data_IF_756502667036
#
_entry.id   IF_756502667036
#
_cell.length_a   1.000
_cell.length_b   1.000
_cell.length_c   1.000
_cell.angle_alpha   90.00
_cell.angle_beta   90.00
_cell.angle_gamma   90.00
#
_symmetry.space_group_name_H-M   'P 1'
#
loop_
_entity.id
_entity.type
_entity.pdbx_description
1 polymer ?
#
# COMPACT_ATOMS: atom_id res chain seq x y z
N UNK A 1 3.19 -23.29 8.76
CA UNK A 1 2.73 -22.61 8.61
C UNK A 1 2.22 -22.10 7.05
N UNK A 2 1.09 -21.66 6.36
CA UNK A 2 0.52 -21.84 5.71
C UNK A 2 0.36 -20.13 4.90
N UNK A 3 0.72 -19.51 3.76
CA UNK A 3 0.29 -18.22 3.61
C UNK A 3 -1.16 -18.35 3.46
N UNK A 4 -2.46 -17.22 4.40
CA UNK A 4 -3.53 -17.69 3.95
C UNK A 4 -3.90 -16.81 2.72
N UNK A 5 -4.94 -17.07 1.69
CA UNK A 5 -5.59 -16.56 0.78
C UNK A 5 -6.46 -15.28 1.25
N UNK A 6 -6.69 -14.16 1.14
CA UNK A 6 -7.68 -13.04 1.41
C UNK A 6 -8.36 -12.68 0.04
N UNK A 7 -9.33 -12.77 -0.22
CA UNK A 7 -10.70 -12.39 -1.47
C UNK A 7 -10.87 -10.85 -0.77
N UNK A 8 -10.30 -10.23 -1.93
CA UNK A 8 -10.46 -8.95 -2.15
C UNK A 8 -12.37 -9.05 -2.75
N UNK A 9 -13.28 -8.01 -1.73
CA UNK A 9 -14.19 -7.83 -2.45
C UNK A 9 -14.64 -6.31 -2.50
N UNK A 10 -15.26 -5.92 -4.25
CA UNK A 10 -15.68 -4.77 -4.72
C UNK A 10 -16.75 -3.73 -3.72
N UNK A 11 -17.37 -4.61 -3.12
CA UNK A 11 -18.73 -4.16 -2.09
C UNK A 11 -19.42 -5.19 -1.29
N UNK A 12 -19.82 -5.02 -0.34
CA UNK A 12 -20.31 -5.49 0.92
C UNK A 12 -22.01 -5.91 0.51
N UNK A 13 -22.78 -5.54 -0.66
CA UNK A 13 -23.75 -6.08 -0.90
C UNK A 13 -24.68 -7.32 -0.91
N UNK A 14 -25.62 -7.38 -0.34
CA UNK A 14 -26.87 -8.83 -0.25
C UNK A 14 -26.59 -9.08 -1.40
N UNK A 15 -26.18 -10.37 -1.75
CA UNK A 15 -26.16 -11.04 -3.22
C UNK A 15 -24.90 -12.20 -3.50
N UNK A 16 -24.84 -12.35 -4.67
CA UNK A 16 -24.11 -13.58 -4.97
C UNK A 16 -22.67 -13.06 -4.61
N UNK A 17 -21.98 -12.54 -4.74
CA UNK A 17 -20.52 -12.35 -4.44
C UNK A 17 -20.19 -12.38 -2.65
N UNK A 18 -20.86 -11.64 -1.96
CA UNK A 18 -20.77 -12.06 -0.51
C UNK A 18 -21.91 -13.79 -0.24
N UNK A 19 -22.50 -14.18 -0.67
CA UNK A 19 -22.91 -15.77 -0.43
C UNK A 19 -21.85 -15.94 -0.93
N UNK A 20 -21.16 -16.10 -1.53
CA UNK A 20 -19.83 -17.40 -2.02
C UNK A 20 -18.82 -16.94 -1.26
N UNK A 21 -18.71 -15.88 -1.23
CA UNK A 21 -17.46 -15.43 0.06
C UNK A 21 -17.49 -16.07 1.37
N UNK A 22 -18.85 -16.01 1.78
CA UNK A 22 -19.24 -16.77 3.03
C UNK A 22 -19.03 -18.56 3.25
N UNK A 23 -19.96 -18.65 1.76
CA UNK A 23 -19.75 -20.32 1.85
C UNK A 23 -18.23 -20.87 1.17
N UNK A 24 -17.02 -19.80 0.57
CA UNK A 24 -16.00 -20.36 0.99
C UNK A 24 -15.70 -20.27 2.13
N UNK A 25 -16.07 -19.39 3.91
CA UNK A 25 -15.08 -19.64 4.49
C UNK A 25 -13.90 -18.65 3.99
N UNK A 26 -14.04 -18.02 3.11
CA UNK A 26 -12.28 -17.24 2.86
C UNK A 26 -12.68 -16.21 3.97
N UNK A 27 -11.39 -15.39 4.24
CA UNK A 27 -11.30 -14.35 4.59
C UNK A 27 -11.45 -13.10 3.96
N UNK A 28 -11.82 -11.98 3.89
CA UNK A 28 -12.10 -11.18 2.44
C UNK A 28 -11.79 -9.84 3.37
N UNK A 29 -10.92 -8.95 1.90
CA UNK A 29 -10.69 -7.60 2.57
C UNK A 29 -11.54 -6.58 1.11
N UNK A 30 -11.76 -5.35 1.58
CA UNK A 30 -12.02 -4.25 1.12
C UNK A 30 -11.37 -3.30 1.30
N UNK A 31 -11.60 -2.55 0.10
CA UNK A 31 -10.77 -1.22 0.55
C UNK A 31 -12.35 0.08 0.60
N UNK A 32 -11.73 0.66 1.55
CA UNK A 32 -12.48 2.05 2.02
C UNK A 32 -13.11 2.75 0.87
N UNK A 33 -12.71 2.51 0.21
CA UNK A 33 -13.58 3.66 -1.00
C UNK A 33 -14.65 2.86 -1.67
N UNK A 34 -14.97 1.61 -1.25
CA UNK A 34 -16.20 0.65 -1.66
C UNK A 34 -17.30 1.28 -0.73
N UNK A 35 -17.00 1.62 0.71
CA UNK A 35 -17.92 2.31 1.35
C UNK A 35 -18.18 4.08 0.91
N UNK A 36 -17.53 4.20 -0.23
CA UNK A 36 -17.76 6.15 -0.36
C UNK A 36 -18.99 6.51 -0.95
N UNK A 37 -19.70 6.96 0.02
CA UNK A 37 -20.70 7.98 -0.55
C UNK A 37 -20.39 9.55 -1.24
N UNK A 38 -21.10 9.69 -2.64
CA UNK A 38 -20.81 10.57 -3.43
C UNK A 38 -21.66 11.53 -3.64
N UNK A 39 -21.60 12.89 -3.91
CA UNK A 39 -22.45 13.95 -4.44
C UNK A 39 -22.28 14.10 -5.49
N UNK A 40 -23.18 14.05 -6.62
CA UNK A 40 -22.65 15.83 -7.86
C UNK A 40 -23.27 17.07 -7.09
N UNK A 41 -22.01 17.87 -6.97
CA UNK A 41 -21.82 18.83 -6.84
C UNK A 41 -21.32 20.07 -7.64
N UNK A 42 -22.27 21.09 -8.37
CA UNK A 42 -21.56 21.55 -9.47
C UNK A 42 -20.77 20.89 -10.52
N UNK A 43 -21.35 19.57 -11.40
CA UNK A 43 -20.26 18.89 -12.00
C UNK A 43 -18.91 18.50 -11.61
N UNK A 44 -18.91 18.27 -10.13
CA UNK A 44 -17.91 17.53 -10.07
C UNK A 44 -18.09 16.93 -8.55
N UNK A 45 -17.60 15.50 -8.68
CA UNK A 45 -18.03 14.34 -7.84
C UNK A 45 -16.67 14.90 -6.58
N UNK A 46 -17.86 14.87 -4.99
CA UNK A 46 -17.58 15.24 -4.12
C UNK A 46 -18.05 14.13 -3.15
N UNK A 47 -17.03 13.63 -2.08
CA UNK A 47 -17.45 13.11 -1.02
C UNK A 47 -17.50 12.88 -0.16
N UNK A 48 -18.90 12.78 0.30
CA UNK A 48 -20.09 12.92 1.54
C UNK A 48 -19.92 12.19 3.01
N UNK A 49 -19.31 11.64 2.69
CA UNK A 49 -19.06 10.65 4.57
C UNK A 49 -18.95 9.07 3.50
N UNK A 50 -19.19 7.94 4.47
CA UNK A 50 -19.51 6.87 4.52
C UNK A 50 -20.95 5.96 4.41
N UNK A 51 -20.66 4.73 3.53
CA UNK A 51 -22.14 3.69 3.70
C UNK A 51 -21.70 2.80 4.86
N UNK A 52 -21.49 3.64 6.08
CA UNK A 52 -21.56 2.10 6.49
C UNK A 52 -22.95 1.08 7.03
N UNK A 53 -24.05 1.16 6.86
CA UNK A 53 -25.01 0.76 7.09
C UNK A 53 -24.84 -1.50 5.74
N UNK A 54 -24.08 -1.37 5.18
CA UNK A 54 -23.39 -2.23 4.47
C UNK A 54 -22.77 -3.08 5.31
N UNK A 55 -21.94 -2.53 6.40
CA UNK A 55 -20.86 -4.00 6.91
C UNK A 55 -22.16 -4.33 8.13
N UNK A 56 -22.98 -4.40 7.84
CA UNK A 56 -23.86 -5.28 8.90
C UNK A 56 -23.87 -6.22 8.13
N UNK A 57 -24.05 -6.66 6.54
CA UNK A 57 -23.96 -7.98 5.85
C UNK A 57 -22.58 -8.60 5.87
N UNK A 58 -21.43 -8.44 6.25
CA UNK A 58 -20.40 -8.97 6.30
C UNK A 58 -20.43 -10.06 7.79
N UNK A 59 -21.54 -10.18 8.48
CA UNK A 59 -21.62 -10.62 10.04
C UNK A 59 -21.08 -12.35 9.83
N UNK A 60 -21.57 -12.97 8.73
CA UNK A 60 -21.82 -14.06 8.02
C UNK A 60 -20.25 -14.57 7.23
N UNK A 61 -18.89 -13.52 7.11
CA UNK A 61 -17.67 -13.61 6.64
C UNK A 61 -16.73 -14.04 8.05
N UNK A 62 -16.10 -15.14 7.73
CA UNK A 62 -14.84 -15.65 7.96
C UNK A 62 -14.63 -14.51 9.36
N UNK A 63 -13.70 -13.17 8.40
CA UNK A 63 -13.42 -12.36 8.69
C UNK A 63 -13.19 -10.80 7.35
N UNK A 64 -13.28 -9.99 8.27
CA UNK A 64 -13.17 -8.57 7.39
C UNK A 64 -12.31 -7.61 7.48
N UNK A 65 -10.65 -7.82 6.53
CA UNK A 65 -10.38 -6.58 6.52
C UNK A 65 -10.38 -5.01 5.77
N UNK A 66 -9.42 -3.83 5.94
CA UNK A 66 -9.94 -2.86 5.85
C UNK A 66 -8.66 -2.63 4.80
N UNK A 67 -8.80 -2.34 3.58
CA UNK A 67 -7.58 -1.28 3.16
C UNK A 67 -8.22 0.22 2.78
N UNK A 68 -6.83 0.81 2.80
CA UNK A 68 -6.95 2.15 3.05
C UNK A 68 -7.48 2.39 1.82
N UNK A 69 -7.02 2.05 0.45
CA UNK A 69 -7.62 2.88 -0.57
C UNK A 69 -6.20 3.52 -1.16
N UNK A 70 -5.40 3.53 -1.01
CA UNK A 70 -4.01 4.47 -1.24
C UNK A 70 -3.61 4.34 -2.83
N UNK A 71 -3.37 3.48 -3.52
CA UNK A 71 -3.79 3.06 -5.05
C UNK A 71 -5.39 3.54 -5.37
N UNK A 72 -6.33 3.57 -5.12
CA UNK A 72 -7.34 3.89 -5.71
C UNK A 72 -7.54 5.50 -5.95
N UNK A 73 -7.05 6.22 -4.65
CA UNK A 73 -7.13 7.24 -4.46
C UNK A 73 -6.22 7.99 -5.44
N UNK A 74 -5.11 7.65 -5.27
CA UNK A 74 -4.17 8.41 -6.11
C UNK A 74 -4.30 8.42 -7.97
N UNK A 75 -5.22 6.43 -8.46
CA UNK A 75 -5.65 6.55 -9.76
C UNK A 75 -6.70 7.50 -10.05
N UNK A 76 -7.87 7.50 -9.29
CA UNK A 76 -9.07 7.73 -9.24
C UNK A 76 -9.38 9.48 -9.28
N UNK A 77 -8.47 9.86 -8.12
CA UNK A 77 -9.27 11.02 -7.41
C UNK A 77 -7.81 11.96 -7.13
N UNK A 78 -6.13 11.36 -7.74
CA UNK A 78 -5.21 12.18 -7.90
C UNK A 78 -5.00 12.92 -6.27
N UNK A 79 -5.19 11.94 -5.05
CA UNK A 79 -5.13 12.32 -3.95
C UNK A 79 -6.62 11.77 -2.83
N UNK A 80 -5.96 11.95 -1.07
CA UNK A 80 -7.12 11.79 -0.64
C UNK A 80 -8.23 12.10 -1.00
N UNK A 81 -9.33 11.77 -1.30
CA UNK A 81 -10.51 12.40 -1.06
C UNK A 81 -11.66 12.68 0.42
N UNK A 82 -10.88 11.75 1.18
CA UNK A 82 -11.46 12.15 2.93
C UNK A 82 -10.27 11.97 3.65
N UNK A 83 -10.18 13.04 4.89
CA UNK A 83 -9.20 12.71 5.86
C UNK A 83 -8.42 11.65 5.97
N UNK A 84 -7.67 11.77 6.83
CA UNK A 84 -7.06 10.58 8.37
C UNK A 84 -8.10 10.03 9.16
N UNK A 85 -8.71 11.26 9.68
CA UNK A 85 -9.72 11.21 11.05
C UNK A 85 -11.12 10.56 10.42
N UNK A 86 -11.53 10.85 8.98
CA UNK A 86 -12.70 10.26 8.58
C UNK A 86 -12.54 8.51 8.34
N UNK A 87 -11.46 8.35 7.57
CA UNK A 87 -11.07 7.15 7.56
C UNK A 87 -10.99 6.24 8.99
N UNK A 88 -10.04 6.70 9.69
CA UNK A 88 -10.13 6.13 11.33
C UNK A 88 -11.38 6.08 11.83
N UNK A 89 -11.85 6.87 11.77
CA UNK A 89 -13.43 6.94 11.77
C UNK A 89 -14.25 5.91 11.53
N UNK A 90 -13.80 5.42 10.25
CA UNK A 90 -14.55 4.10 9.44
C UNK A 90 -14.04 3.00 10.10
N UNK A 91 -12.75 2.96 10.05
CA UNK A 91 -11.47 1.70 10.30
C UNK A 91 -12.17 1.74 12.35
N UNK A 92 -12.88 2.67 12.86
CA UNK A 92 -13.66 2.06 14.24
C UNK A 92 -15.19 1.35 14.34
N UNK A 93 -15.55 1.97 13.68
CA UNK A 93 -17.12 1.63 13.09
C UNK A 93 -17.40 0.31 13.14
N UNK A 94 -16.35 -0.17 12.31
CA UNK A 94 -16.93 -2.11 13.09
C UNK A 94 -15.28 -2.94 13.23
N UNK A 95 -15.80 -3.99 13.67
CA UNK A 95 -14.38 -4.86 14.18
C UNK A 95 -13.84 -5.68 12.85
N UNK A 96 -13.61 -4.97 12.47
CA UNK A 96 -12.59 -5.52 11.47
C UNK A 96 -11.31 -6.36 11.89
N UNK A 97 -10.98 -7.00 11.36
CA UNK A 97 -9.58 -8.49 11.88
C UNK A 97 -8.52 -7.52 11.28
N UNK A 98 -8.07 -6.85 10.65
CA UNK A 98 -7.03 -5.73 9.94
C UNK A 98 -7.30 -4.48 9.84
N UNK A 99 -6.68 -3.21 10.12
CA UNK A 99 -6.93 -2.04 9.63
C UNK A 99 -5.60 -1.35 8.81
N UNK A 100 -5.81 -1.36 7.56
CA UNK A 100 -4.08 -0.55 7.08
C UNK A 100 -4.18 0.60 6.95
N UNK A 101 -2.96 1.17 7.49
CA UNK A 101 -2.86 2.77 7.48
C UNK A 101 -3.01 3.32 5.93
N UNK A 102 -3.39 4.51 5.80
CA UNK A 102 -3.18 4.97 4.61
C UNK A 102 -1.69 5.06 4.20
N UNK A 103 -2.00 4.85 2.76
CA UNK A 103 -0.66 4.59 2.01
C UNK A 103 -0.17 5.33 0.77
N UNK A 104 0.65 5.79 0.54
CA UNK A 104 1.11 6.38 -0.73
C UNK A 104 1.94 5.33 -1.49
N UNK A 105 0.50 4.25 -2.55
CA UNK A 105 1.53 3.68 -3.00
C UNK A 105 2.77 4.00 -4.60
N UNK A 106 3.55 3.14 -4.68
CA UNK A 106 4.25 3.66 -5.66
C UNK A 106 4.98 2.67 -7.27
N UNK A 107 3.91 2.17 -7.40
CA UNK A 107 3.72 1.79 -8.35
C UNK A 107 3.84 2.96 -10.03
N UNK A 108 4.25 1.96 -11.18
CA UNK A 108 5.15 2.81 -11.91
C UNK A 108 3.79 3.78 -12.33
N UNK A 109 2.50 3.49 -12.28
CA UNK A 109 1.39 4.13 -13.02
C UNK A 109 1.14 5.40 -11.86
N UNK A 110 1.69 5.41 -11.17
CA UNK A 110 1.32 6.25 -10.07
C UNK A 110 2.74 7.19 -9.96
N UNK A 111 3.46 6.88 -9.30
CA UNK A 111 5.24 7.62 -8.92
C UNK A 111 5.61 6.90 -10.42
N UNK A 112 5.89 8.11 -10.89
CA UNK A 112 6.74 8.28 -12.62
C UNK A 112 8.44 8.17 -12.65
N UNK A 113 8.91 8.55 -11.66
CA UNK A 113 10.50 8.56 -11.36
C UNK A 113 11.09 8.42 -9.59
N UNK A 114 12.20 8.56 -9.75
CA UNK A 114 12.94 8.01 -8.57
C UNK A 114 12.38 8.60 -7.14
N UNK A 115 12.63 10.32 -7.42
CA UNK A 115 12.24 11.01 -6.39
C UNK A 115 10.70 11.25 -5.86
N UNK A 116 9.52 10.69 -7.06
CA UNK A 116 8.36 10.72 -6.71
C UNK A 116 8.06 9.22 -5.86
N UNK A 117 8.60 8.18 -5.91
CA UNK A 117 8.66 6.99 -5.11
C UNK A 117 9.21 7.39 -3.91
N UNK A 118 10.40 7.83 -3.77
CA UNK A 118 11.07 8.40 -2.03
C UNK A 118 9.65 9.60 -1.36
N UNK A 119 9.39 10.45 -2.13
CA UNK A 119 8.32 11.38 -1.68
C UNK A 119 7.13 10.61 -1.42
N UNK A 120 6.57 9.53 -1.67
CA UNK A 120 5.70 8.74 -1.74
C UNK A 120 5.81 8.10 -0.21
N UNK A 121 7.37 7.33 0.03
CA UNK A 121 7.89 6.54 1.03
C UNK A 121 7.73 7.23 2.15
N UNK A 122 8.37 8.91 2.39
CA UNK A 122 7.76 9.70 3.11
C UNK A 122 6.59 9.86 3.67
N UNK A 123 5.90 10.09 2.69
CA UNK A 123 4.25 10.49 3.02
C UNK A 123 3.56 9.19 3.61
N UNK A 124 4.18 8.07 3.39
CA UNK A 124 3.54 6.63 3.96
C UNK A 124 3.89 6.66 5.69
N UNK A 125 5.39 7.42 5.35
CA UNK A 125 5.89 7.16 7.21
C UNK A 125 5.03 7.79 8.16
N UNK A 126 4.83 9.32 7.33
CA UNK A 126 3.84 10.24 8.03
C UNK A 126 2.32 10.05 8.17
N UNK A 127 2.00 9.22 7.43
CA UNK A 127 0.26 8.64 7.51
C UNK A 127 0.55 7.29 8.65
N UNK A 128 1.83 6.43 8.36
CA UNK A 128 1.32 5.53 9.41
C UNK A 128 1.37 6.28 10.67
N UNK A 129 2.47 7.26 11.31
CA UNK A 129 2.16 7.91 12.34
C UNK A 129 1.00 8.42 13.16
N UNK A 130 0.39 8.92 11.79
CA UNK A 130 -0.85 9.58 12.11
C UNK A 130 -1.89 8.68 12.49
N UNK A 131 -1.70 7.50 11.70
CA UNK A 131 -3.19 6.32 11.71
C UNK A 131 -2.66 5.76 13.03
N UNK A 132 -1.68 5.32 13.49
CA UNK A 132 -1.52 4.46 14.65
C UNK A 132 -1.68 5.41 15.88
N UNK A 133 -1.84 6.97 16.23
CA UNK A 133 -1.80 7.50 16.90
C UNK A 133 -3.78 7.57 17.10
N UNK A 134 -4.37 8.22 16.58
CA UNK A 134 -5.31 7.71 16.08
C UNK A 134 -5.91 6.07 16.56
N UNK A 135 -5.39 5.39 15.75
CA UNK A 135 -5.66 4.11 16.27
C UNK A 135 -6.06 4.07 17.85
N UNK A 136 -4.98 4.33 18.71
CA UNK A 136 -4.60 4.55 19.64
C UNK A 136 -6.03 5.17 20.64
N UNK A 137 -6.17 6.43 20.08
CA UNK A 137 -7.46 7.23 20.92
C UNK A 137 -8.57 6.45 20.88
N UNK A 138 -8.98 5.89 19.53
CA UNK A 138 -9.97 4.79 19.47
C UNK A 138 -10.28 3.36 19.95
N UNK A 139 -8.88 2.96 20.46
CA UNK A 139 -8.77 1.96 21.19
C UNK A 139 -8.61 0.26 20.19
N UNK A 140 -8.57 0.85 18.84
CA UNK A 140 -8.23 -0.17 18.02
C UNK A 140 -6.65 -0.87 17.89
N UNK A 141 -5.54 -0.21 18.24
CA UNK A 141 -4.30 -0.33 17.81
C UNK A 141 -4.53 -1.95 17.66
N UNK A 142 -4.22 -2.78 18.28
CA UNK A 142 -4.10 -3.77 18.47
C UNK A 142 -4.77 -4.43 16.51
N UNK A 143 -5.36 -3.53 16.00
CA UNK A 143 -6.38 -4.26 14.29
C UNK A 143 -5.29 -3.41 13.69
N UNK A 144 -4.56 -2.47 14.26
CA UNK A 144 -3.77 -1.58 13.16
C UNK A 144 -2.59 -2.44 12.42
N UNK A 145 -2.82 -1.95 11.24
CA UNK A 145 -1.64 -2.57 10.42
C UNK A 145 -0.38 -1.90 9.61
N UNK A 146 0.25 -1.10 9.76
CA UNK A 146 1.23 -0.24 9.10
C UNK A 146 1.53 -0.51 7.57
N UNK A 147 1.32 0.08 6.92
CA UNK A 147 1.86 -0.20 5.32
C UNK A 147 3.04 0.16 4.91
N UNK A 148 4.45 -0.69 4.22
CA UNK A 148 5.06 -0.22 4.23
C UNK A 148 5.17 -0.06 2.76
N UNK A 149 6.06 1.25 1.96
CA UNK A 149 6.00 0.79 0.48
C UNK A 149 7.59 1.13 -0.03
N UNK A 150 7.25 0.97 -1.99
CA UNK A 150 8.75 1.18 -2.19
C UNK A 150 8.67 0.41 -3.79
N UNK A 151 9.64 0.63 -4.42
CA UNK A 151 9.79 0.23 -5.91
C UNK A 151 11.00 -1.01 -5.92
N UNK A 152 12.33 -0.29 -4.70
CA UNK A 152 13.33 -0.88 -5.09
C UNK A 152 13.58 -1.59 -3.69
N UNK A 153 13.88 -2.74 -3.48
CA UNK A 153 14.27 -3.19 -2.33
C UNK A 153 14.74 -2.40 -0.87
N UNK A 154 15.47 -1.47 -1.09
CA UNK A 154 16.20 -0.80 -0.72
C UNK A 154 15.27 -0.08 0.29
N UNK A 155 13.95 0.66 -0.84
CA UNK A 155 12.69 1.88 -0.62
C UNK A 155 12.41 1.00 0.70
N UNK A 156 11.79 -0.47 1.10
CA UNK A 156 11.17 -1.14 2.18
C UNK A 156 11.72 -0.73 3.10
N UNK A 157 13.70 -1.14 3.07
CA UNK A 157 14.20 -1.32 3.97
C UNK A 157 14.15 0.26 4.96
N UNK A 158 14.14 1.59 4.17
CA UNK A 158 13.95 2.59 4.63
C UNK A 158 12.81 2.93 5.36
N UNK A 159 11.75 2.48 4.22
CA UNK A 159 9.95 2.46 4.81
C UNK A 159 9.54 1.87 6.23
N UNK A 160 10.84 0.16 6.13
CA UNK A 160 10.34 -0.15 7.41
C UNK A 160 10.86 0.45 8.79
N UNK A 161 12.02 1.20 8.71
CA UNK A 161 13.08 1.91 9.84
C UNK A 161 12.32 2.93 10.05
N UNK A 162 11.21 3.77 9.00
CA UNK A 162 11.10 4.79 9.40
C UNK A 162 9.64 4.59 10.12
N UNK A 163 9.04 3.38 10.37
CA UNK A 163 8.00 2.82 11.15
C UNK A 163 8.39 1.78 12.38
N UNK A 164 9.86 1.63 12.47
CA UNK A 164 10.42 0.65 13.50
C UNK A 164 9.18 0.84 14.97
N UNK A 165 9.16 1.96 15.55
CA UNK A 165 8.75 2.19 16.67
C UNK A 165 7.39 2.04 16.95
N UNK A 166 6.46 1.64 15.69
CA UNK A 166 4.91 1.59 15.67
C UNK A 166 5.15 -0.15 15.17
N UNK A 167 6.03 -0.51 14.91
CA UNK A 167 5.75 -1.75 14.92
C UNK A 167 6.09 -2.59 16.21
N UNK A 168 4.27 -3.56 16.20
CA UNK A 168 4.58 -3.97 17.76
C UNK A 168 4.55 -5.70 17.53
N UNK A 169 4.99 -6.36 18.45
CA UNK A 169 5.47 -7.79 18.71
C UNK A 169 4.22 -8.40 18.05
N UNK A 170 4.45 -9.07 17.67
CA UNK A 170 3.07 -10.13 16.87
C UNK A 170 2.57 -9.34 15.93
N UNK A 171 2.55 -8.38 15.72
CA UNK A 171 1.12 -7.00 14.22
C UNK A 171 1.81 -7.85 12.94
N UNK A 172 0.74 -7.67 12.59
CA UNK A 172 0.70 -7.64 10.93
C UNK A 172 1.46 -6.49 10.51
N UNK A 173 2.21 -6.06 9.00
CA UNK A 173 2.65 -5.11 8.68
C UNK A 173 2.06 -5.34 6.98
N UNK A 174 2.00 -4.52 6.72
CA UNK A 174 0.89 -4.48 5.30
C UNK A 174 2.73 -3.98 4.12
N UNK A 175 2.83 -4.68 3.41
CA UNK A 175 3.42 -4.27 2.14
C UNK A 175 2.65 -4.11 0.82
N UNK A 176 2.71 -2.23 0.62
CA UNK A 176 2.30 -2.30 -0.34
C UNK A 176 2.91 -2.36 -2.00
N UNK A 177 2.36 -1.96 -3.05
CA UNK A 177 3.32 -2.00 -4.36
C UNK A 177 3.64 -3.01 -5.16
N UNK A 178 2.73 -4.18 -4.64
CA UNK A 178 3.05 -5.67 -5.08
C UNK A 178 2.06 -5.67 -6.08
N UNK A 179 1.04 -5.09 -6.36
CA UNK A 179 -0.10 -4.96 -7.51
C UNK A 179 0.95 -4.92 -8.47
N UNK A 180 0.46 -5.92 -9.50
CA UNK A 180 1.18 -5.89 -10.88
C UNK A 180 3.08 -6.05 -10.89
N UNK A 181 3.13 -5.85 -9.94
CA UNK A 181 5.03 -6.30 -9.67
C UNK A 181 5.16 -7.29 -10.72
N UNK A 182 6.12 -7.41 -11.23
CA UNK A 182 6.49 -9.02 -11.61
C UNK A 182 7.24 -9.91 -10.04
N UNK A 183 7.27 -11.07 -10.96
CA UNK A 183 7.71 -11.96 -9.67
C UNK A 183 9.23 -11.84 -9.39
N UNK A 184 10.00 -11.75 -10.74
CA UNK A 184 11.11 -11.89 -11.08
C UNK A 184 12.10 -10.26 -11.16
N UNK A 185 13.07 -10.44 -11.15
CA UNK A 185 14.26 -9.06 -11.46
C UNK A 185 14.95 -8.79 -10.09
N UNK A 186 15.42 -7.72 -9.99
CA UNK A 186 15.71 -6.98 -9.08
C UNK A 186 15.26 -5.99 -8.88
N UNK A 187 13.96 -5.40 -8.99
CA UNK A 187 13.06 -4.85 -8.03
C UNK A 187 11.91 -6.20 -8.48
N UNK A 188 11.92 -7.11 -8.96
CA UNK A 188 10.65 -8.33 -8.17
C UNK A 188 10.32 -8.50 -6.80
N UNK A 189 8.81 -8.80 -6.87
CA UNK A 189 8.28 -9.31 -5.80
C UNK A 189 9.17 -10.01 -5.24
N UNK A 190 10.03 -11.43 -5.29
CA UNK A 190 10.96 -11.91 -4.64
C UNK A 190 11.70 -10.83 -4.20
N UNK A 191 12.65 -10.44 -5.08
CA UNK A 191 13.91 -9.17 -4.35
C UNK A 191 13.66 -8.96 -2.92
N UNK A 192 12.41 -8.13 -2.81
CA UNK A 192 11.69 -7.32 -2.00
C UNK A 192 11.66 -8.18 -0.71
N UNK A 193 11.01 -9.25 -1.13
CA UNK A 193 11.07 -10.52 0.04
C UNK A 193 11.57 -11.04 1.22
N UNK A 194 12.86 -11.63 -0.65
CA UNK A 194 14.59 -11.35 0.25
C UNK A 194 15.10 -10.79 1.20
N UNK A 195 14.82 -9.31 0.45
CA UNK A 195 15.58 -7.85 1.52
C UNK A 195 15.04 -7.94 2.60
N UNK A 196 13.90 -7.98 2.73
CA UNK A 196 12.70 -7.86 3.98
C UNK A 196 13.07 -9.06 4.88
N UNK A 197 13.24 -10.48 4.63
CA UNK A 197 13.40 -11.48 5.68
C UNK A 197 15.52 -11.20 6.70
N UNK A 198 15.70 -9.86 5.70
CA UNK A 198 17.34 -9.94 6.60
C UNK A 198 16.51 -9.18 7.46
N UNK A 199 15.74 -8.07 7.40
CA UNK A 199 15.52 -6.93 8.29
C UNK A 199 14.33 -6.94 9.09
N UNK A 200 13.57 -7.84 9.15
CA UNK A 200 11.94 -7.69 9.47
C UNK A 200 12.28 -7.79 11.04
N UNK A 201 11.45 -7.59 12.14
CA UNK A 201 11.80 -7.69 13.40
C UNK A 201 11.18 -9.12 13.64
N UNK A 202 12.30 -10.09 14.89
CA UNK A 202 11.60 -10.67 14.83
C UNK A 202 10.22 -10.84 15.22
N UNK A 203 9.15 -12.22 14.76
CA UNK A 203 7.82 -12.30 15.04
C UNK A 203 7.14 -11.61 14.19
N UNK A 204 7.66 -10.49 13.50
CA UNK A 204 6.41 -9.92 12.70
C UNK A 204 6.38 -10.22 11.79
N UNK A 205 4.71 -10.33 11.21
CA UNK A 205 3.90 -10.50 10.09
C UNK A 205 4.17 -10.10 9.14
N UNK A 206 3.44 -10.27 7.66
CA UNK A 206 3.16 -9.47 6.87
C UNK A 206 1.90 -9.80 5.75
N UNK A 207 1.29 -8.69 5.70
CA UNK A 207 0.19 -8.87 4.34
C UNK A 207 0.85 -8.33 3.14
N UNK A 208 0.56 -9.22 2.22
CA UNK A 208 1.57 -8.64 1.05
C UNK A 208 0.38 -8.01 -0.03
N UNK A 209 0.18 -6.75 -0.51
CA UNK A 209 -1.45 -6.43 -1.35
C UNK A 209 -0.82 -6.42 -2.73
N UNK A 210 -2.30 -7.20 -2.95
CA UNK A 210 -2.48 -7.34 -4.24
C UNK A 210 -1.70 -8.11 -5.35
N UNK A 211 -0.93 -9.44 -4.71
CA UNK A 211 -0.15 -10.26 -5.04
C UNK A 211 -0.99 -11.57 -6.19
N UNK A 212 -0.08 -11.85 -7.44
CA UNK A 212 -0.65 -12.07 -8.56
C UNK A 212 0.00 -13.61 -7.94
N UNK A 213 -1.32 -15.04 -8.08
CA UNK A 213 -1.61 -16.56 -7.58
C UNK A 213 0.09 -17.18 -8.33
N UNK A 214 -0.16 -16.69 -8.99
CA UNK A 214 1.24 -17.11 -10.01
C UNK A 214 2.54 -17.37 -9.02
N UNK A 215 2.89 -16.22 -7.64
CA UNK A 215 3.87 -15.95 -7.06
C UNK A 215 3.65 -16.93 -6.04
N UNK A 216 2.87 -17.24 -5.60
CA UNK A 216 2.69 -18.25 -4.62
C UNK A 216 3.56 -19.11 -4.43
N UNK A 217 4.19 -20.33 -5.20
CA UNK A 217 5.03 -21.20 -4.87
C UNK A 217 6.17 -20.51 -4.62
N UNK A 218 6.71 -19.29 -5.46
CA UNK A 218 8.16 -18.54 -4.69
C UNK A 218 7.63 -17.72 -3.83
N UNK A 219 6.86 -17.66 -3.33
CA UNK A 219 6.45 -17.53 -1.57
C UNK A 219 6.39 -18.15 -0.42
N UNK A 220 6.26 -19.23 -1.14
CA UNK A 220 6.40 -20.68 -0.13
C UNK A 220 7.55 -20.49 0.88
N UNK A 221 8.40 -20.61 0.49
CA UNK A 221 9.74 -20.47 1.50
C UNK A 221 10.12 -19.27 2.09
N UNK A 222 9.39 -18.29 2.17
CA UNK A 222 8.86 -17.13 3.62
C UNK A 222 7.51 -17.46 4.05
N UNK A 223 7.12 -18.33 3.68
CA UNK A 223 5.91 -18.52 4.71
C UNK A 223 5.66 -18.32 6.07
N UNK A 224 7.32 -18.70 6.80
CA UNK A 224 6.97 -18.19 8.29
C UNK A 224 6.71 -17.03 8.79
N UNK A 225 7.37 -15.99 7.77
CA UNK A 225 6.57 -14.39 8.15
C UNK A 225 5.49 -14.11 7.18
N UNK A 226 5.37 -14.62 5.86
CA UNK A 226 4.42 -13.76 4.95
C UNK A 226 3.40 -15.09 5.46
N UNK A 227 2.22 -13.71 6.40
CA UNK A 227 0.47 -14.69 6.98
C UNK A 227 0.12 -14.44 5.78
N UNK A 228 -0.25 -13.53 4.39
CA UNK A 228 -1.31 -13.43 3.95
C UNK A 228 -0.85 -12.80 2.97
N UNK A 229 -1.84 -13.13 1.87
CA UNK A 229 -1.49 -12.12 0.37
C UNK A 229 -3.26 -11.77 -0.08
N UNK A 230 -3.45 -10.68 -0.29
CA UNK A 230 -4.71 -10.34 -1.50
C UNK A 230 -4.83 -10.70 -2.52
N UNK A 231 -6.06 -10.88 -3.40
CA UNK A 231 -6.14 -10.33 -4.63
C UNK A 231 -7.55 -10.29 -5.34
N UNK A 232 -7.94 -9.30 -5.73
CA UNK A 232 -9.26 -8.87 -7.07
C UNK A 232 -9.15 -9.41 -8.30
N UNK A 233 -8.05 -10.10 -8.40
CA UNK A 233 -7.75 -10.25 -9.55
C UNK A 233 -8.85 -11.15 -10.67
N UNK A 234 -9.46 -11.70 -10.29
CA UNK A 234 -10.48 -12.84 -10.33
C UNK A 234 -11.55 -11.12 -11.36
N UNK A 235 -11.69 -10.84 -10.72
CA UNK A 235 -12.88 -9.40 -10.99
C UNK A 235 -12.55 -9.11 -12.74
N UNK A 236 -11.22 -8.33 -12.83
CA UNK A 236 -10.91 -8.68 -13.96
C UNK A 236 -10.58 -9.53 -14.95
N UNK A 237 -10.66 -10.93 -14.67
CA UNK A 237 -10.87 -12.10 -15.63
C UNK A 237 -12.68 -11.90 -15.78
N UNK A 238 -12.88 -11.81 -15.03
CA UNK A 238 -14.87 -11.97 -15.11
C UNK A 238 -15.06 -10.87 -15.92
N UNK A 239 -14.36 -9.49 -16.26
CA UNK A 239 -14.93 -8.03 -17.05
C UNK A 239 -14.03 -8.73 -18.05
N UNK A 240 -12.95 -9.27 -18.32
CA UNK A 240 -12.91 -9.31 -19.70
C UNK A 240 -13.17 -10.59 -20.18
N UNK A 241 -13.66 -11.62 -19.71
CA UNK A 241 -15.03 -12.68 -20.23
C UNK A 241 -16.28 -12.17 -20.41
N UNK A 242 -16.64 -11.57 -19.77
CA UNK A 242 -17.93 -10.44 -20.26
C UNK A 242 -17.82 -9.84 -21.38
N UNK A 243 -16.57 -8.96 -21.61
CA UNK A 243 -16.69 -8.26 -22.99
C UNK A 243 -16.38 -9.25 -23.93
N UNK A 244 -15.26 -10.17 -24.31
CA UNK A 244 -15.25 -10.91 -24.84
C UNK A 244 -16.43 -11.87 -25.09
N UNK A 245 -17.46 -12.42 -24.37
CA UNK A 245 -18.42 -13.00 -25.03
C UNK A 245 -19.88 -11.87 -25.12
N UNK A 246 -19.62 -10.49 -25.15
CA UNK A 246 -20.50 -9.25 -25.17
C UNK A 246 -21.67 -9.59 -24.13
N UNK A 247 -21.28 -9.97 -22.82
CA UNK A 247 -22.43 -10.26 -21.80
C UNK A 247 -22.40 -9.44 -21.34
N UNK A 248 -22.82 -8.69 -19.77
CA UNK A 248 -23.36 -8.30 -19.05
C UNK A 248 -22.55 -8.82 -17.79
N UNK A 249 -21.22 -8.15 -17.19
CA UNK A 249 -20.47 -8.88 -15.98
C UNK A 249 -21.65 -8.11 -15.00
N UNK A 250 -22.55 -9.41 -14.69
CA UNK A 250 -23.32 -9.46 -13.66
C UNK A 250 -22.80 -10.43 -11.85
N UNK A 251 -22.62 -10.20 -10.67
CA UNK A 251 -22.57 -10.59 -9.54
C UNK A 251 -22.35 -11.71 -9.72
N UNK A 252 -23.21 -12.14 -10.02
CA UNK A 252 -23.29 -14.14 -10.24
C UNK A 252 -22.12 -14.19 -11.13
N UNK A 253 -21.90 -14.39 -12.19
CA UNK A 253 -20.69 -14.23 -12.83
C UNK A 253 -19.53 -13.89 -12.20
N UNK A 254 -19.17 -12.91 -11.72
CA UNK A 254 -18.27 -12.46 -11.21
C UNK A 254 -17.87 -13.48 -9.90
N UNK A 255 -19.00 -13.53 -9.16
CA UNK A 255 -18.95 -15.07 -8.27
C UNK A 255 -18.46 -15.95 -8.26
N UNK A 256 -18.60 -16.77 -9.63
CA UNK A 256 -18.46 -17.87 -10.33
C UNK A 256 -16.84 -17.85 -10.39
N UNK A 257 -16.60 -16.55 -11.22
CA UNK A 257 -15.10 -16.30 -11.54
C UNK A 257 -14.15 -16.51 -9.76
N UNK A 258 -14.75 -15.67 -8.97
CA UNK A 258 -14.25 -15.52 -7.59
C UNK A 258 -14.14 -17.06 -6.90
N UNK A 259 -14.71 -17.59 -6.81
CA UNK A 259 -15.00 -19.19 -6.54
C UNK A 259 -13.65 -20.09 -7.26
N UNK A 260 -13.72 -20.24 -8.27
CA UNK A 260 -12.72 -20.98 -8.98
C UNK A 260 -11.18 -20.25 -9.00
N UNK A 261 -11.12 -18.68 -8.80
CA UNK A 261 -9.84 -18.19 -8.61
C UNK A 261 -9.19 -19.00 -7.43
N UNK A 262 -10.06 -18.45 -6.24
CA UNK A 262 -9.92 -19.15 -4.85
C UNK A 262 -9.35 -19.94 -4.55
N UNK A 263 -10.23 -21.21 -5.03
CA UNK A 263 -9.73 -22.80 -4.88
C UNK A 263 -8.68 -22.90 -5.76
N UNK A 264 -8.24 -22.55 -6.72
CA UNK A 264 -7.08 -22.31 -7.67
C UNK A 264 -5.76 -21.54 -6.70
N UNK A 265 -6.19 -20.44 -5.74
CA UNK A 265 -4.70 -20.18 -5.32
C UNK A 265 -4.71 -21.16 -4.21
N UNK A 266 -5.69 -21.67 -3.45
CA UNK A 266 -5.70 -22.51 -2.58
C UNK A 266 -4.95 -23.64 -2.43
N UNK A 267 -5.36 -24.41 -4.12
CA UNK A 267 -4.10 -25.64 -4.35
C UNK A 267 -2.78 -25.11 -4.74
N UNK A 268 -2.42 -23.90 -5.26
CA UNK A 268 -0.76 -23.16 -5.72
C UNK A 268 0.02 -23.49 -4.17
N UNK A 269 -1.01 -23.41 -3.04
CA UNK A 269 -0.36 -23.32 -1.98
C UNK A 269 0.21 -24.41 -1.73
N UNK A 270 -0.48 -25.66 -2.06
CA UNK A 270 0.09 -27.14 -2.08
C UNK A 270 1.29 -27.44 -2.95
N UNK A 271 1.25 -26.89 -4.12
CA UNK A 271 2.61 -27.06 -5.25
C UNK A 271 4.03 -27.01 -4.07
N UNK A 272 5.00 -27.48 -5.01
CA UNK A 272 6.36 -27.75 -4.44
C UNK A 272 7.34 -26.35 -4.37
N UNK A 273 7.75 -25.73 -3.19
CA UNK A 273 8.53 -24.70 -3.25
C UNK A 273 9.22 -24.11 -4.57
N UNK A 274 9.22 -23.20 -5.17
CA UNK A 274 10.24 -22.61 -5.78
C UNK A 274 10.88 -21.79 -5.60
N UNK A 275 12.59 -22.02 -5.87
CA UNK A 275 13.46 -20.87 -5.79
C UNK A 275 13.74 -19.98 -6.85
N UNK A 276 14.23 -19.12 -6.33
CA UNK A 276 15.15 -18.09 -7.05
C UNK A 276 16.59 -18.09 -7.33
N UNK A 277 17.12 -17.54 -7.93
CA UNK A 277 18.54 -17.17 -7.18
C UNK A 277 18.21 -15.58 -6.79
N UNK A 278 19.09 -15.35 -5.82
CA UNK A 278 18.94 -14.28 -5.09
C UNK A 278 19.46 -13.15 -5.81
N UNK A 279 18.45 -11.95 -5.88
CA UNK A 279 18.98 -10.99 -6.88
C UNK A 279 20.21 -10.14 -6.65
N UNK A 280 20.61 -10.05 -7.71
CA UNK A 280 21.94 -9.20 -7.52
C UNK A 280 21.20 -7.69 -6.61
N UNK A 281 22.12 -6.89 -6.34
CA UNK A 281 22.14 -5.55 -5.25
C UNK A 281 21.86 -4.85 -6.72
N UNK A 282 21.42 -3.95 -6.14
CA UNK A 282 20.96 -2.80 -7.30
C UNK A 282 22.20 -1.73 -6.94
N UNK A 283 22.81 -1.41 -7.93
CA UNK A 283 24.06 -0.31 -8.12
C UNK A 283 23.33 0.86 -7.75
N UNK A 284 24.18 1.53 -6.73
CA UNK A 284 24.23 3.00 -5.99
C UNK A 284 24.35 4.35 -7.11
N UNK A 285 23.62 4.88 -7.16
CA UNK A 285 23.11 6.19 -7.99
C UNK A 285 24.27 7.02 -7.36
N UNK A 286 25.29 7.87 -8.32
CA UNK A 286 26.01 9.03 -7.89
C UNK A 286 25.18 9.74 -7.92
N UNK A 287 25.83 11.17 -7.34
CA UNK A 287 25.02 12.26 -6.79
C UNK A 287 25.10 12.98 -8.14
N UNK A 288 24.22 13.77 -8.71
CA UNK A 288 23.76 14.94 -9.72
C UNK A 288 25.70 15.56 -9.63
N UNK A 289 26.03 15.36 -10.64
CA UNK A 289 27.28 16.74 -10.69
C UNK A 289 27.40 17.75 -10.76
N UNK A 290 26.06 18.35 -11.52
CA UNK A 290 25.91 19.86 -11.00
C UNK A 290 25.66 20.59 -10.24
N UNK A 291 25.89 21.31 -9.34
CA UNK A 291 26.00 21.52 -7.40
C UNK A 291 24.43 22.33 -7.86
N UNK A 292 23.61 22.58 -8.38
CA UNK A 292 22.30 23.03 -8.07
C UNK A 292 21.68 21.97 -8.56
N UNK A 293 21.59 21.07 -9.21
CA UNK A 293 20.77 19.50 -8.78
C UNK A 293 21.18 18.77 -7.35
N UNK A 294 22.30 18.86 -7.31
CA UNK A 294 22.89 17.92 -6.11
C UNK A 294 22.14 19.79 -4.78
N UNK A 295 21.79 20.56 -4.77
CA UNK A 295 21.24 21.52 -3.53
C UNK A 295 19.85 20.95 -3.71
N UNK A 296 19.27 20.74 -4.87
CA UNK A 296 18.02 20.33 -5.06
C UNK A 296 17.73 18.93 -4.34
N UNK A 297 18.25 18.02 -4.71
CA UNK A 297 18.16 16.32 -4.37
C UNK A 297 18.54 16.43 -2.94
N UNK A 298 19.54 17.35 -1.68
CA UNK A 298 19.62 17.65 -0.61
C UNK A 298 18.22 18.13 0.19
N UNK A 299 17.36 19.28 -0.71
CA UNK A 299 16.86 20.11 -0.19
C UNK A 299 15.32 19.16 0.14
N UNK A 300 15.37 18.18 -1.30
CA UNK A 300 13.83 16.92 -0.42
C UNK A 300 14.64 15.85 -0.16
N UNK A 301 15.81 15.58 -0.18
CA UNK A 301 16.29 14.56 1.40
C UNK A 301 15.74 15.02 2.90
N UNK A 302 16.44 16.67 2.89
CA UNK A 302 15.87 16.81 4.09
C UNK A 302 14.29 17.21 4.65
N UNK A 303 13.84 17.90 3.15
CA UNK A 303 12.14 17.99 3.18
C UNK A 303 11.62 16.94 3.95
N UNK A 304 11.91 15.45 2.83
CA UNK A 304 11.31 14.10 3.28
C UNK A 304 11.98 13.29 4.79
N UNK A 305 13.33 13.92 5.51
CA UNK A 305 13.32 13.96 6.58
C UNK A 305 12.57 14.26 7.49
N UNK A 306 12.17 15.06 7.46
CA UNK A 306 11.35 15.97 8.34
C UNK A 306 9.71 15.87 8.35
N UNK A 307 9.16 15.57 7.52
CA UNK A 307 8.11 14.82 6.97
C UNK A 307 7.84 13.38 7.30
N UNK A 308 9.15 12.90 7.70
CA UNK A 308 9.43 11.62 8.35
C UNK A 308 9.43 10.95 9.76
N UNK A 309 9.91 12.18 10.12
CA UNK A 309 10.15 12.77 11.71
C UNK A 309 8.82 13.19 12.26
N UNK A 310 7.81 13.83 11.54
CA UNK A 310 6.35 14.18 11.82
C UNK A 310 6.87 15.97 11.93
N UNK A 311 7.60 17.02 11.71
CA UNK A 311 7.65 18.13 11.75
C UNK A 311 7.48 18.82 10.77
N UNK A 312 7.23 17.88 9.60
CA UNK A 312 6.51 18.49 8.43
C UNK A 312 5.18 17.76 8.10
N UNK A 313 4.11 18.19 7.45
CA UNK A 313 2.96 17.74 6.91
C UNK A 313 2.85 16.65 5.78
N UNK A 314 2.36 15.74 5.51
CA UNK A 314 2.91 14.40 4.72
C UNK A 314 2.76 15.85 3.04
N UNK A 315 1.66 16.20 2.84
CA UNK A 315 1.43 17.51 1.88
C UNK A 315 2.60 18.36 1.54
N UNK A 316 3.31 18.37 2.30
CA UNK A 316 4.59 19.71 2.18
C UNK A 316 5.45 19.41 0.85
N UNK A 317 5.41 18.69 0.18
CA UNK A 317 6.25 18.44 -0.75
C UNK A 317 5.97 19.13 -2.12
N UNK A 318 6.49 20.47 -2.33
CA UNK A 318 6.11 21.19 -3.60
C UNK A 318 7.10 21.72 -3.67
N UNK A 319 7.02 21.71 -5.77
CA UNK A 319 8.44 22.15 -6.39
C UNK A 319 8.81 23.80 -5.70
N UNK A 320 7.78 24.51 -5.41
CA UNK A 320 8.42 26.29 -5.39
C UNK A 320 9.10 25.56 -3.75
N UNK A 321 8.61 24.93 -2.93
CA UNK A 321 9.27 24.90 -1.34
C UNK A 321 10.51 24.44 -1.98
N UNK A 322 10.63 23.33 -2.72
CA UNK A 322 11.97 22.90 -2.62
C UNK A 322 13.20 23.46 -3.28
N UNK A 323 12.70 24.16 -4.61
CA UNK A 323 13.63 25.00 -4.85
C UNK A 323 14.09 26.09 -4.22
N UNK A 324 13.24 26.82 -3.17
CA UNK A 324 13.39 27.47 -2.40
C UNK A 324 14.20 27.27 -1.28
N UNK A 325 14.43 26.16 -0.58
CA UNK A 325 15.08 25.62 0.26
C UNK A 325 15.95 25.36 -0.70
N UNK A 326 16.49 24.92 -1.88
CA UNK A 326 17.80 24.33 -2.39
C UNK A 326 18.14 25.52 -2.74
N UNK A 327 17.53 26.77 -2.49
CA UNK A 327 18.42 28.11 -3.25
C UNK A 327 19.27 28.65 -2.18
N UNK A 328 18.46 28.09 -0.35
CA UNK A 328 19.32 28.53 0.31
C UNK A 328 20.34 27.76 0.72
N UNK A 329 20.64 26.09 0.51
CA UNK A 329 21.43 25.09 0.65
C UNK A 329 22.51 26.36 -0.35
N UNK A 330 22.15 26.29 -1.87
CA UNK A 330 22.65 26.57 -2.51
C UNK A 330 23.81 28.04 -2.48
N UNK A 331 23.14 28.72 -1.69
CA UNK A 331 24.10 30.08 -1.66
C UNK A 331 24.64 29.72 -0.50
N UNK A 332 24.28 28.64 0.83
CA UNK A 332 25.05 28.87 1.56
C UNK A 332 26.89 27.88 1.49
N UNK A 333 26.84 27.55 0.30
CA UNK A 333 27.83 26.37 0.02
C UNK A 333 28.64 27.77 -0.88
N UNK A 334 28.52 28.86 -0.85
CA UNK A 334 29.34 29.66 -2.43
C UNK A 334 30.20 30.36 -0.94
N UNK A 335 31.84 30.45 -1.18
CA UNK A 335 32.66 30.77 0.02
C UNK A 335 32.29 32.51 -0.26
N UNK A 336 32.30 32.84 0.36
CA UNK A 336 32.51 34.24 0.91
C UNK A 336 33.14 34.92 -0.05
N UNK A 337 33.02 36.14 -1.03
CA UNK A 337 33.62 36.95 -1.78
C UNK A 337 34.40 37.41 -1.00
N UNK A 338 35.69 37.82 -0.97
CA UNK A 338 36.20 39.03 0.33
C UNK A 338 35.69 40.07 -0.44
N UNK A 339 35.35 40.93 0.36
CA UNK A 339 34.76 42.31 0.36
C UNK A 339 36.20 42.58 -0.31
N UNK A 340 36.69 43.60 -1.66
CA UNK A 340 37.90 44.06 -1.76
C UNK A 340 37.38 45.78 -0.38
N UNK A 341 37.59 45.93 0.27
CA UNK A 341 38.34 47.18 0.62
C UNK A 341 38.77 48.38 -0.41
N UNK A 342 37.95 49.15 -0.58
CA UNK A 342 38.20 50.20 -1.30
C UNK A 342 39.91 51.03 -1.21
#
# INVERSE_FOLDING_TARGET
MTIEIVLGLPHLANGPLLARAAALCAPVLISANCLSRWRKADGWRQWSGWRTGTLANARDLASLDLDSAGYTMMVRYRGLPWSIADYMTLAASYPFRRISSVDYCCEHEVAHDREEVLDRVARTAATNRECFARAGDLGIRQRFMPVIQGREPDDYARSLDSIDAIVLPGSVIGIGSMCRRPTHGPQGLIAVVERLTHILPIGTKAHLFGVKGDALPYLAPFARWIASIDSQGWGIAARRHALRHRISKTDRLAADFMDRWYRTQCARLLEPPRFLTEAADIPVRPPPLDPWEQAIAQARAEIRDLIETGELDHDAITDAWVEGWAADIWHSRRPETPRYVA
#
